data_IF_558295355484
#
_entry.id   IF_558295355484
#
_cell.length_a   1.000
_cell.length_b   1.000
_cell.length_c   1.000
_cell.angle_alpha   90.00
_cell.angle_beta   90.00
_cell.angle_gamma   90.00
#
_symmetry.space_group_name_H-M   'P 1'
#
loop_
_entity.id
_entity.type
_entity.pdbx_description
1 polymer ?
#
# COMPACT_ATOMS: atom_id res chain seq x y z
N UNK A 1 -15.44 -17.83 21.24
CA UNK A 1 -14.08 -17.06 21.02
C UNK A 1 -13.92 -16.18 22.39
N UNK A 2 -12.83 -16.07 23.21
CA UNK A 2 -12.76 -15.69 24.18
C UNK A 2 -12.08 -14.23 23.72
N UNK A 3 -12.18 -13.09 24.92
CA UNK A 3 -12.08 -11.40 24.16
C UNK A 3 -10.66 -11.38 23.96
N UNK A 4 -9.60 -12.06 24.08
CA UNK A 4 -8.03 -12.45 23.77
C UNK A 4 -8.37 -12.93 22.07
N UNK A 5 -8.89 -13.78 22.06
CA UNK A 5 -8.52 -14.41 20.66
C UNK A 5 -9.39 -13.11 20.05
N UNK A 6 -10.16 -13.12 20.47
CA UNK A 6 -10.66 -11.23 19.28
C UNK A 6 -9.58 -10.02 19.29
N UNK A 7 -9.62 -9.91 20.20
CA UNK A 7 -8.47 -8.91 20.24
C UNK A 7 -7.11 -9.29 19.44
N UNK A 8 -6.61 -10.32 19.55
CA UNK A 8 -5.41 -11.21 18.54
C UNK A 8 -6.13 -10.65 16.99
N UNK A 9 -7.14 -11.33 16.31
CA UNK A 9 -7.79 -11.49 15.22
C UNK A 9 -8.14 -10.66 14.95
N UNK A 10 -8.40 -9.15 15.77
CA UNK A 10 -8.90 -7.58 15.51
C UNK A 10 -7.38 -6.90 14.87
N UNK A 11 -6.43 -7.33 15.96
CA UNK A 11 -5.16 -6.79 15.83
C UNK A 11 -4.50 -7.39 14.28
N UNK A 12 -4.82 -8.64 14.50
CA UNK A 12 -4.04 -9.17 13.15
C UNK A 12 -4.51 -8.31 11.65
N UNK A 13 -5.67 -8.25 11.69
CA UNK A 13 -6.52 -7.53 10.49
C UNK A 13 -5.60 -6.22 10.28
N UNK A 14 -6.20 -5.41 11.35
CA UNK A 14 -5.75 -4.18 11.24
C UNK A 14 -3.69 -4.08 10.80
N UNK A 15 -3.46 -4.67 11.41
CA UNK A 15 -1.84 -4.65 11.08
C UNK A 15 -1.30 -4.74 10.02
N UNK A 16 -2.16 -6.12 9.07
CA UNK A 16 -2.27 -6.19 7.80
C UNK A 16 -2.65 -5.19 7.00
N UNK A 17 -3.45 -4.42 7.14
CA UNK A 17 -4.36 -3.04 6.67
C UNK A 17 -3.52 -2.57 6.54
N UNK A 18 -2.90 -2.04 8.03
CA UNK A 18 -1.59 -0.80 8.16
C UNK A 18 -0.64 -0.90 7.28
N UNK A 19 -0.04 -2.45 7.68
CA UNK A 19 1.28 -2.55 6.33
C UNK A 19 0.94 -2.68 5.04
N UNK A 20 -0.29 -3.24 5.12
CA UNK A 20 -0.27 -3.20 2.99
C UNK A 20 -0.73 -1.49 2.31
N UNK A 21 -1.20 -0.67 3.56
CA UNK A 21 -1.22 0.79 3.44
C UNK A 21 0.09 1.27 3.54
N UNK A 22 0.69 0.65 4.10
CA UNK A 22 2.18 1.63 4.16
C UNK A 22 3.22 0.98 3.57
N UNK A 23 2.67 -0.21 2.90
CA UNK A 23 3.92 -0.31 1.34
C UNK A 23 3.24 -0.28 -0.42
N UNK A 24 2.06 -0.02 0.19
CA UNK A 24 1.55 0.93 -1.16
C UNK A 24 2.02 2.45 -1.21
N UNK A 25 1.89 2.96 -0.33
CA UNK A 25 1.92 4.58 -0.22
C UNK A 25 3.24 4.40 -0.24
N UNK A 26 4.43 3.13 0.18
CA UNK A 26 5.78 3.76 0.23
C UNK A 26 6.26 4.55 1.09
N UNK A 27 5.16 4.55 2.77
CA UNK A 27 5.53 5.26 3.89
C UNK A 27 5.78 4.14 4.88
N UNK A 28 5.97 5.01 6.44
CA UNK A 28 5.57 4.16 7.88
C UNK A 28 5.95 3.13 7.94
N UNK A 29 5.61 1.89 8.40
CA UNK A 29 6.77 0.94 8.63
C UNK A 29 7.03 0.43 7.52
N UNK A 30 6.69 0.10 6.39
CA UNK A 30 7.26 -0.52 5.31
C UNK A 30 8.52 0.43 4.44
N UNK A 31 8.42 1.90 4.89
CA UNK A 31 9.46 2.40 4.35
C UNK A 31 10.58 2.40 5.46
N UNK A 32 10.65 2.44 7.04
CA UNK A 32 11.42 2.00 7.89
C UNK A 32 11.88 0.59 7.78
N UNK A 33 11.59 -0.44 7.54
CA UNK A 33 11.87 -1.73 7.13
C UNK A 33 12.79 -1.88 5.77
N UNK A 34 12.44 -0.73 4.45
CA UNK A 34 13.16 -1.25 3.65
C UNK A 34 14.18 -0.14 3.97
N UNK A 35 14.77 1.06 4.65
CA UNK A 35 15.81 1.51 5.14
C UNK A 35 16.84 0.53 5.39
N UNK A 36 16.12 -0.25 7.00
CA UNK A 36 16.94 -1.18 7.90
C UNK A 36 17.20 -2.33 6.83
N UNK A 37 16.72 -2.78 5.83
CA UNK A 37 17.14 -3.91 5.09
C UNK A 37 18.33 -3.63 4.50
N UNK A 38 17.94 -2.13 3.85
CA UNK A 38 19.21 -1.89 2.72
C UNK A 38 20.72 -1.09 3.75
N UNK A 39 20.42 -0.80 4.86
CA UNK A 39 21.07 -0.76 5.30
C UNK A 39 22.29 -2.12 6.12
N UNK A 40 21.56 -2.93 6.15
CA UNK A 40 22.44 -4.48 6.76
C UNK A 40 22.41 -5.56 5.51
N UNK A 41 22.01 -4.85 4.21
CA UNK A 41 22.02 -6.00 3.46
C UNK A 41 22.63 -5.01 1.96
N UNK A 42 22.53 -4.40 2.06
CA UNK A 42 22.87 -3.71 0.78
C UNK A 42 21.54 -3.27 -0.51
N UNK A 43 20.67 -4.09 -0.21
CA UNK A 43 19.27 -3.89 -0.94
C UNK A 43 18.01 -4.47 -0.28
N UNK A 44 16.96 -3.59 -0.39
CA UNK A 44 16.01 -4.09 -0.07
C UNK A 44 15.10 -5.12 -1.43
N UNK A 45 14.71 -6.27 -0.70
CA UNK A 45 13.71 -6.91 -1.45
C UNK A 45 11.94 -6.74 -1.09
N UNK A 46 11.56 -6.11 -2.15
CA UNK A 46 10.81 -5.61 -2.09
C UNK A 46 9.14 -7.16 -1.62
N UNK A 47 9.48 -8.64 -2.17
CA UNK A 47 8.77 -9.60 -2.04
C UNK A 47 9.24 -9.75 -0.27
N UNK A 48 10.41 -9.94 0.34
CA UNK A 48 10.79 -10.07 1.73
C UNK A 48 10.23 -9.11 2.72
N UNK A 49 10.15 -7.74 2.48
CA UNK A 49 9.60 -6.60 2.86
C UNK A 49 8.28 -6.71 3.00
N UNK A 50 7.46 -7.34 1.79
CA UNK A 50 5.91 -7.63 1.90
C UNK A 50 5.56 -8.88 2.61
N UNK A 51 6.46 -9.81 2.86
CA UNK A 51 5.51 -11.08 3.17
C UNK A 51 6.27 -11.37 4.79
N UNK A 52 7.45 -11.02 5.35
CA UNK A 52 8.33 -11.27 6.69
C UNK A 52 7.20 -9.97 7.66
N UNK A 53 7.22 -9.25 7.24
CA UNK A 53 6.38 -8.60 8.40
C UNK A 53 5.07 -8.61 8.48
N UNK A 54 4.60 -9.65 7.45
CA UNK A 54 3.03 -9.77 7.63
C UNK A 54 2.72 -11.33 8.38
N UNK A 55 4.03 -11.92 7.66
CA UNK A 55 3.82 -13.13 8.66
C UNK A 55 4.67 -13.52 9.65
N UNK A 56 5.39 -12.79 10.30
CA UNK A 56 5.95 -12.59 11.59
C UNK A 56 5.00 -11.31 12.70
N UNK A 57 4.85 -10.48 12.02
CA UNK A 57 3.65 -9.49 13.18
C UNK A 57 2.43 -10.49 13.08
N UNK A 58 1.98 -10.81 12.35
CA UNK A 58 0.73 -11.57 12.48
C UNK A 58 0.57 -12.75 13.50
N UNK A 59 1.86 -13.60 13.74
CA UNK A 59 2.08 -14.42 14.16
C UNK A 59 2.67 -13.89 15.51
N UNK A 60 2.94 -13.33 15.55
CA UNK A 60 3.49 -12.09 16.97
C UNK A 60 2.19 -11.64 18.07
N UNK A 61 1.53 -11.10 16.97
CA UNK A 61 0.36 -10.72 17.13
C UNK A 61 -0.89 -11.54 17.53
N UNK A 62 -1.43 -12.39 16.78
CA UNK A 62 -1.86 -13.50 17.14
C UNK A 62 -1.45 -14.60 18.36
N UNK A 63 -0.17 -14.72 18.44
CA UNK A 63 0.14 -14.97 19.87
C UNK A 63 0.24 -14.37 21.16
N UNK A 64 0.22 -13.19 21.01
CA UNK A 64 0.32 -12.42 22.23
C UNK A 64 -1.37 -12.29 22.20
N UNK A 65 -2.46 -12.42 21.44
CA UNK A 65 -3.87 -12.53 21.56
C UNK A 65 -4.22 -13.73 22.01
N UNK A 66 -3.49 -14.55 22.34
CA UNK A 66 -3.28 -15.97 23.05
C UNK A 66 -4.17 -17.28 21.99
N UNK A 67 -3.16 -16.89 20.73
CA UNK A 67 -3.55 -18.02 20.10
C UNK A 67 -2.51 -19.45 20.27
N UNK A 68 -2.14 -18.90 21.99
CA UNK A 68 -1.73 -20.22 22.24
C UNK A 68 -2.70 -21.26 22.99
N UNK A 69 -2.66 -22.97 22.14
CA UNK A 69 -3.95 -23.93 22.55
C UNK A 69 -5.13 -23.46 23.53
N UNK A 70 -6.29 -23.43 22.36
CA UNK A 70 -7.55 -23.29 23.69
C UNK A 70 -7.55 -24.24 24.42
N UNK A 71 -7.97 -23.21 26.05
CA UNK A 71 -7.20 -23.88 26.81
C UNK A 71 -7.82 -25.21 27.77
N UNK A 72 -6.59 -26.13 27.86
CA UNK A 72 -7.00 -27.38 28.36
C UNK A 72 -7.93 -27.17 29.30
N UNK A 73 -8.42 -26.33 29.67
CA UNK A 73 -9.77 -26.22 31.02
C UNK A 73 -10.73 -25.29 30.29
N UNK A 74 -10.85 -25.31 29.08
CA UNK A 74 -12.24 -24.50 28.17
C UNK A 74 -13.11 -25.94 28.59
N UNK A 75 -13.98 -25.51 29.42
CA UNK A 75 -15.11 -26.37 29.37
C UNK A 75 -15.79 -26.42 27.93
N UNK A 76 -16.17 -28.10 27.68
CA UNK A 76 -16.45 -29.19 26.87
C UNK A 76 -17.78 -28.10 26.42
N UNK A 77 -17.56 -27.43 25.64
CA UNK A 77 -19.24 -26.46 25.02
C UNK A 77 -19.87 -27.92 24.28
N UNK A 78 -21.32 -28.09 24.86
CA UNK A 78 -22.39 -29.00 24.25
C UNK A 78 -22.23 -28.59 22.75
N UNK A 79 -22.65 -29.67 21.83
CA UNK A 79 -22.56 -29.67 20.34
C UNK A 79 -23.56 -28.44 20.12
N UNK A 80 -25.18 -28.06 20.55
CA UNK A 80 -25.52 -27.30 20.87
C UNK A 80 -24.94 -25.53 20.85
N UNK A 81 -24.25 -25.52 21.89
CA UNK A 81 -23.29 -24.36 22.37
C UNK A 81 -22.13 -23.97 21.38
N UNK A 82 -21.90 -24.74 20.95
CA UNK A 82 -20.67 -24.99 19.71
C UNK A 82 -21.11 -23.85 18.45
N UNK A 83 -22.48 -24.90 18.01
CA UNK A 83 -23.54 -24.61 16.72
C UNK A 83 -24.00 -23.45 17.38
N UNK A 84 -23.99 -22.46 18.40
CA UNK A 84 -24.35 -21.31 18.15
C UNK A 84 -23.18 -20.18 18.06
N UNK A 85 -21.97 -20.66 19.10
CA UNK A 85 -20.94 -20.17 18.48
C UNK A 85 -20.30 -20.20 17.53
N UNK A 86 -20.75 -20.81 16.75
CA UNK A 86 -20.46 -20.83 15.47
C UNK A 86 -21.24 -19.71 14.62
N UNK A 87 -22.42 -19.70 14.41
CA UNK A 87 -23.28 -18.78 13.93
C UNK A 87 -23.20 -17.61 14.35
N UNK A 88 -23.00 -17.04 15.86
CA UNK A 88 -22.13 -15.80 15.99
C UNK A 88 -20.69 -15.31 15.33
N UNK A 89 -20.13 -16.08 15.53
CA UNK A 89 -18.54 -15.77 14.62
C UNK A 89 -18.81 -15.91 13.22
N UNK A 90 -19.61 -16.45 12.56
CA UNK A 90 -20.16 -16.59 10.82
C UNK A 90 -20.96 -15.41 10.63
N UNK A 91 -21.54 -15.12 11.46
CA UNK A 91 -22.59 -13.86 11.33
C UNK A 91 -21.62 -12.69 11.38
N UNK A 92 -20.37 -12.50 12.06
CA UNK A 92 -19.72 -11.50 12.28
C UNK A 92 -18.97 -11.31 10.79
N UNK A 93 -18.36 -12.46 10.87
CA UNK A 93 -17.22 -12.57 9.46
C UNK A 93 -18.02 -11.93 8.47
N UNK A 94 -19.38 -12.47 7.99
CA UNK A 94 -20.51 -11.93 6.82
C UNK A 94 -20.44 -10.33 6.54
N UNK A 95 -20.82 -9.93 8.31
CA UNK A 95 -20.56 -8.55 8.60
C UNK A 95 -19.60 -6.96 8.17
N UNK A 96 -18.03 -8.17 8.61
CA UNK A 96 -16.73 -7.47 8.00
C UNK A 96 -16.45 -8.15 6.85
N UNK A 97 -17.27 -9.06 6.15
CA UNK A 97 -17.00 -9.41 4.49
C UNK A 97 -17.93 -8.21 3.93
N UNK A 98 -18.94 -8.17 4.35
CA UNK A 98 -19.71 -7.01 3.51
C UNK A 98 -19.32 -5.23 4.05
N UNK A 99 -19.09 -5.38 5.13
CA UNK A 99 -17.89 -3.98 5.01
C UNK A 99 -17.30 -3.84 4.11
N UNK A 100 -16.22 -4.35 3.64
CA UNK A 100 -14.90 -4.83 3.22
C UNK A 100 -15.57 -4.39 1.61
N UNK A 101 -16.68 -4.88 1.26
CA UNK A 101 -17.09 -5.30 -0.42
C UNK A 101 -18.00 -3.88 -0.25
N UNK A 102 -18.53 -3.42 0.89
CA UNK A 102 -18.78 -2.24 0.53
C UNK A 102 -18.06 -0.67 0.46
N UNK A 103 -16.96 -0.94 1.14
CA UNK A 103 -15.68 0.15 0.99
C UNK A 103 -15.03 0.02 -0.48
N UNK A 104 -14.86 -1.54 -0.74
CA UNK A 104 -14.76 -1.56 -2.07
C UNK A 104 -15.26 -1.22 -2.86
N UNK A 105 -16.46 -1.31 -2.96
CA UNK A 105 -17.30 -0.41 -4.01
C UNK A 105 -17.63 0.99 -3.88
N UNK A 106 -17.27 1.22 -2.46
CA UNK A 106 -17.19 2.88 -2.48
C UNK A 106 -15.89 3.38 -3.31
N UNK A 107 -14.30 2.82 -3.02
CA UNK A 107 -13.05 3.05 -3.61
C UNK A 107 -13.57 2.80 -5.22
N UNK A 108 -14.52 2.15 -5.38
CA UNK A 108 -14.35 1.94 -7.21
C UNK A 108 -15.16 3.11 -7.68
N UNK A 109 -16.05 3.56 -7.31
CA UNK A 109 -17.04 5.24 -7.20
C UNK A 109 -16.33 6.05 -7.03
N UNK A 110 -15.32 6.26 -5.80
CA UNK A 110 -14.40 7.46 -5.79
C UNK A 110 -13.24 7.24 -6.92
N UNK A 111 -12.92 6.19 -7.72
CA UNK A 111 -11.86 5.83 -8.19
C UNK A 111 -12.51 6.18 -9.87
N UNK A 112 -13.68 6.66 -10.18
CA UNK A 112 -14.19 7.01 -11.49
C UNK A 112 -14.06 8.53 -11.52
N UNK A 113 -14.06 9.56 -10.09
CA UNK A 113 -13.67 10.78 -10.51
C UNK A 113 -11.94 11.04 -10.21
N UNK A 114 -11.34 9.94 -10.17
CA UNK A 114 -10.39 10.16 -10.37
C UNK A 114 -9.57 10.52 -11.91
N UNK A 115 -8.06 11.20 -12.47
CA UNK A 115 -8.14 10.82 -13.57
C UNK A 115 -7.42 9.46 -14.20
N UNK A 116 -8.17 9.50 -15.24
CA UNK A 116 -7.10 8.18 -15.80
C UNK A 116 -6.17 7.83 -16.79
N UNK A 117 -5.72 9.13 -17.56
CA UNK A 117 -4.52 9.09 -18.31
C UNK A 117 -4.90 10.12 -19.40
N UNK A 118 -6.10 10.07 -20.04
CA UNK A 118 -6.56 10.48 -21.25
C UNK A 118 -6.70 12.29 -21.30
N UNK A 119 -6.44 12.80 -19.98
CA UNK A 119 -6.59 14.09 -19.73
C UNK A 119 -5.16 15.29 -20.10
N UNK A 120 -5.33 15.68 -21.27
CA UNK A 120 -4.42 16.79 -21.70
C UNK A 120 -3.58 17.43 -20.77
N UNK A 121 -2.10 17.46 -20.45
CA UNK A 121 -1.16 18.02 -19.67
C UNK A 121 -1.31 19.19 -19.45
N UNK A 122 -0.96 19.59 -17.90
CA UNK A 122 -0.74 21.14 -17.87
C UNK A 122 0.72 21.33 -17.93
N UNK A 123 0.97 22.20 -18.53
CA UNK A 123 2.50 22.80 -18.92
C UNK A 123 2.74 23.85 -17.71
N UNK A 124 3.48 23.19 -17.03
CA UNK A 124 3.53 24.33 -15.74
C UNK A 124 5.42 24.40 -15.25
N UNK A 125 5.75 25.58 -15.07
CA UNK A 125 6.98 26.32 -14.79
C UNK A 125 7.29 25.61 -13.13
N UNK A 126 8.49 25.02 -12.80
CA UNK A 126 8.82 24.78 -11.60
C UNK A 126 8.89 26.29 -10.77
N UNK A 127 9.81 27.39 -12.05
CA UNK A 127 9.83 28.52 -11.31
C UNK A 127 8.52 29.42 -11.37
N UNK A 128 7.27 28.99 -10.76
CA UNK A 128 6.59 29.83 -11.02
C UNK A 128 5.16 28.54 -10.87
N UNK A 129 5.18 27.75 -9.57
CA UNK A 129 4.42 26.32 -9.10
C UNK A 129 3.12 27.55 -8.91
N UNK A 130 1.94 27.23 -9.42
CA UNK A 130 0.96 27.66 -8.56
C UNK A 130 0.41 27.62 -7.38
N UNK A 131 -0.01 28.26 -6.46
CA UNK A 131 -0.50 28.03 -5.05
C UNK A 131 -1.84 28.43 -5.01
N UNK A 132 -2.90 27.35 -5.04
CA UNK A 132 -2.52 26.15 -4.50
C UNK A 132 -1.81 24.88 -5.59
N UNK A 133 -0.70 24.52 -5.39
CA UNK A 133 -0.53 23.20 -6.43
C UNK A 133 -1.39 22.43 -6.84
N UNK A 134 -1.55 21.96 -8.16
CA UNK A 134 -2.71 21.10 -8.86
C UNK A 134 -2.30 19.22 -8.58
N UNK A 135 -2.30 18.87 -7.30
CA UNK A 135 -1.96 17.16 -6.88
C UNK A 135 -2.77 16.39 -7.45
N UNK A 136 -2.83 15.23 -8.31
CA UNK A 136 -3.09 14.85 -8.89
C UNK A 136 -3.82 15.18 -10.01
N UNK A 137 -2.98 16.13 -10.40
CA UNK A 137 -3.48 16.04 -12.04
C UNK A 137 -1.84 15.71 -12.94
N UNK A 138 -2.41 15.35 -14.16
CA UNK A 138 -1.70 15.56 -15.40
C UNK A 138 -0.95 16.69 -15.78
N UNK A 139 0.36 16.98 -15.40
CA UNK A 139 1.38 17.30 -16.17
C UNK A 139 3.12 17.45 -16.63
N UNK A 140 2.70 18.35 -16.98
CA UNK A 140 5.03 18.27 -17.85
C UNK A 140 5.08 19.78 -17.30
N UNK A 141 6.14 19.43 -16.60
CA UNK A 141 6.75 20.46 -15.61
C UNK A 141 8.03 20.54 -16.64
N UNK A 142 8.32 22.03 -16.58
CA UNK A 142 9.45 22.66 -17.19
C UNK A 142 10.53 23.79 -16.16
N UNK A 143 11.66 22.67 -16.59
CA UNK A 143 12.87 23.26 -15.44
C UNK A 143 13.80 22.78 -15.78
N UNK A 144 15.13 22.57 -15.28
CA UNK A 144 16.10 21.87 -15.44
C UNK A 144 16.19 20.75 -14.95
N UNK A 145 17.33 19.93 -14.91
CA UNK A 145 18.04 18.65 -14.24
C UNK A 145 19.45 18.97 -13.91
N UNK A 146 19.92 19.54 -13.03
CA UNK A 146 21.02 19.79 -12.47
C UNK A 146 21.53 18.65 -12.80
N UNK A 147 22.79 18.47 -13.46
CA UNK A 147 23.69 17.42 -13.81
C UNK A 147 24.56 16.93 -12.10
N UNK A 148 24.86 15.65 -12.56
CA UNK A 148 25.64 15.28 -11.10
C UNK A 148 24.31 14.95 -10.13
N UNK A 149 23.02 15.24 -10.01
CA UNK A 149 22.12 15.09 -8.67
C UNK A 149 21.59 14.60 -9.26
N UNK A 150 21.04 13.18 -7.99
CA UNK A 150 20.15 12.17 -8.65
C UNK A 150 20.23 10.88 -7.58
N UNK A 151 19.40 10.41 -7.41
CA UNK A 151 19.49 8.99 -6.54
C UNK A 151 18.64 8.23 -7.68
N UNK A 152 19.43 6.79 -6.91
CA UNK A 152 18.88 5.95 -8.06
C UNK A 152 18.67 4.27 -6.92
N UNK A 153 17.90 4.07 -6.61
CA UNK A 153 17.73 2.96 -5.72
C UNK A 153 17.60 1.96 -6.64
N UNK A 154 17.85 1.02 -6.69
CA UNK A 154 17.68 -0.44 -6.80
C UNK A 154 17.33 -1.55 -5.97
N UNK A 155 16.18 -1.94 -6.62
CA UNK A 155 15.73 -2.98 -6.28
C UNK A 155 15.56 -4.43 -6.99
N UNK A 156 16.49 -5.24 -6.64
CA UNK A 156 16.92 -6.15 -7.21
C UNK A 156 15.96 -7.63 -6.95
N UNK A 157 15.09 -8.09 -7.84
CA UNK A 157 14.31 -8.96 -8.03
C UNK A 157 14.56 -10.50 -8.66
N UNK A 158 14.04 -11.75 -8.22
CA UNK A 158 14.00 -12.54 -9.39
C UNK A 158 13.77 -12.59 -10.67
N UNK A 159 14.49 -12.22 -11.46
CA UNK A 159 13.97 -11.81 -13.19
C UNK A 159 13.98 -10.90 -13.60
N UNK A 160 13.66 -9.61 -12.59
CA UNK A 160 14.05 -7.94 -12.93
C UNK A 160 14.11 -7.19 -11.70
N UNK A 161 15.25 -6.52 -12.48
CA UNK A 161 15.88 -5.63 -11.90
C UNK A 161 15.23 -4.09 -11.66
N UNK A 162 14.70 -3.71 -11.02
CA UNK A 162 13.68 -2.10 -10.66
C UNK A 162 14.77 -1.64 -10.19
N UNK A 163 14.87 -0.06 -11.05
CA UNK A 163 15.48 0.80 -11.17
C UNK A 163 14.64 1.92 -10.74
N UNK A 164 14.76 2.94 -9.04
CA UNK A 164 13.71 3.73 -9.50
C UNK A 164 14.78 5.53 -8.71
N UNK A 165 14.22 6.20 -10.05
CA UNK A 165 14.96 7.39 -10.21
C UNK A 165 14.30 8.40 -9.78
N UNK A 166 15.08 9.07 -8.64
CA UNK A 166 14.40 10.48 -7.98
C UNK A 166 15.94 11.64 -8.29
N UNK A 167 14.98 12.30 -9.44
CA UNK A 167 15.91 13.70 -10.27
C UNK A 167 15.44 14.83 -9.29
N UNK A 168 16.06 15.65 -8.65
CA UNK A 168 15.64 17.06 -8.44
C UNK A 168 15.18 17.79 -9.63
N UNK A 169 14.32 18.36 -10.06
CA UNK A 169 13.69 19.12 -11.01
C UNK A 169 13.90 20.80 -10.18
N UNK A 170 14.52 21.61 -11.00
CA UNK A 170 15.25 23.40 -10.17
C UNK A 170 14.50 24.00 -11.74
N UNK A 171 14.32 25.36 -11.17
CA UNK A 171 14.08 26.50 -11.77
C UNK A 171 15.55 26.64 -12.94
N UNK A 172 15.70 26.91 -13.96
CA UNK A 172 17.15 26.61 -15.10
C UNK A 172 18.04 27.71 -14.41
N UNK A 173 19.45 27.57 -14.43
CA UNK A 173 20.54 28.44 -13.40
C UNK A 173 20.50 28.08 -12.59
N UNK A 174 19.77 27.45 -11.61
CA UNK A 174 19.25 27.19 -10.57
C UNK A 174 20.05 25.92 -9.25
N UNK A 175 20.79 26.24 -8.53
CA UNK A 175 21.43 25.40 -7.40
C UNK A 175 20.29 24.88 -6.56
N UNK A 176 20.61 23.17 -6.63
CA UNK A 176 19.34 22.56 -6.18
C UNK A 176 19.86 22.57 -4.46
N UNK A 177 20.97 23.77 -4.57
CA UNK A 177 21.67 23.11 -2.72
C UNK A 177 21.21 24.78 -2.17
N UNK A 178 19.93 25.34 -3.19
CA UNK A 178 19.35 26.44 -2.54
C UNK A 178 18.39 27.12 -2.54
N UNK A 179 17.31 26.11 -3.12
CA UNK A 179 16.07 26.07 -2.91
C UNK A 179 15.27 24.90 -2.65
N UNK A 180 13.81 25.16 -1.93
CA UNK A 180 13.02 23.61 -2.28
C UNK A 180 12.91 23.38 -3.52
N UNK A 181 13.15 21.73 -3.51
CA UNK A 181 13.58 21.04 -4.94
C UNK A 181 12.02 20.38 -5.08
N UNK A 182 11.63 20.18 -6.34
CA UNK A 182 10.88 19.60 -6.71
C UNK A 182 10.94 18.18 -7.30
N UNK A 183 10.90 16.39 -7.49
CA UNK A 183 11.62 15.21 -8.17
C UNK A 183 10.73 14.41 -8.75
N UNK A 184 11.57 14.21 -10.08
CA UNK A 184 11.00 13.54 -10.71
C UNK A 184 11.09 12.18 -10.25
N UNK A 185 10.27 11.34 -10.04
CA UNK A 185 10.41 9.93 -10.16
C UNK A 185 10.07 9.19 -10.85
N UNK A 186 10.98 8.36 -11.91
CA UNK A 186 10.78 7.18 -12.91
C UNK A 186 11.07 5.95 -12.43
N UNK A 187 10.10 5.20 -12.36
CA UNK A 187 10.58 3.69 -12.38
C UNK A 187 10.67 3.05 -13.75
N UNK A 188 12.03 2.35 -13.78
CA UNK A 188 12.39 1.84 -15.02
C UNK A 188 12.86 0.08 -14.82
N UNK A 189 12.37 -0.73 -15.47
CA UNK A 189 12.75 -2.35 -15.84
C UNK A 189 14.16 -2.28 -16.63
N UNK A 190 15.16 -3.04 -15.77
CA UNK A 190 16.74 -2.85 -16.02
C UNK A 190 16.66 -3.62 -17.34
N UNK A 191 17.13 -3.21 -18.38
CA UNK A 191 17.15 -3.53 -19.88
C UNK A 191 16.90 -3.07 -20.82
N UNK A 192 15.92 -1.49 -20.59
CA UNK A 192 15.31 -0.32 -21.26
C UNK A 192 16.69 0.18 -21.34
N UNK A 193 17.12 0.86 -22.35
CA UNK A 193 18.49 1.34 -22.84
C UNK A 193 17.49 3.36 -22.79
N UNK A 194 16.93 3.32 -22.00
CA UNK A 194 15.92 4.80 -21.52
C UNK A 194 16.36 5.25 -20.58
N UNK A 195 17.95 6.45 -21.11
CA UNK A 195 18.24 7.30 -20.10
C UNK A 195 17.15 8.12 -19.96
N UNK A 196 16.65 8.17 -18.50
CA UNK A 196 16.17 8.94 -18.16
C UNK A 196 16.04 10.14 -18.51
N UNK A 197 17.19 10.90 -18.93
CA UNK A 197 17.10 12.56 -19.30
C UNK A 197 16.32 12.32 -20.48
N UNK A 198 15.94 11.88 -21.14
CA UNK A 198 14.99 12.06 -22.07
C UNK A 198 13.24 12.58 -21.62
N UNK A 199 13.09 11.84 -21.06
CA UNK A 199 11.94 11.64 -20.88
C UNK A 199 11.19 12.75 -19.62
N UNK A 200 11.80 13.21 -18.74
CA UNK A 200 11.50 13.69 -17.47
C UNK A 200 10.65 15.59 -18.08
N UNK A 201 10.95 16.04 -19.38
CA UNK A 201 10.24 17.44 -19.61
C UNK A 201 9.87 17.41 -20.50
N UNK A 202 9.60 15.66 -21.70
CA UNK A 202 8.82 15.93 -22.67
C UNK A 202 7.91 14.82 -22.15
N UNK A 203 7.66 13.73 -21.18
CA UNK A 203 6.36 12.74 -21.15
C UNK A 203 5.85 13.77 -19.73
N UNK A 204 4.05 13.80 -20.24
CA UNK A 204 3.05 13.81 -18.98
C UNK A 204 3.03 12.78 -17.99
N UNK A 205 2.98 13.35 -16.80
CA UNK A 205 2.50 12.56 -15.59
C UNK A 205 1.72 12.87 -14.34
N UNK A 206 1.27 12.48 -13.67
CA UNK A 206 0.91 13.02 -12.17
C UNK A 206 1.67 13.48 -11.35
N UNK A 207 1.00 14.50 -11.08
CA UNK A 207 1.78 15.35 -9.79
C UNK A 207 1.23 15.22 -8.54
N UNK A 208 1.95 13.94 -7.83
CA UNK A 208 1.42 13.40 -6.58
C UNK A 208 2.49 13.98 -5.30
N UNK A 209 1.80 14.53 -4.56
CA UNK A 209 2.68 14.88 -3.02
C UNK A 209 3.07 13.56 -2.02
N UNK A 210 4.32 13.63 -2.04
CA UNK A 210 4.65 12.61 -1.26
C UNK A 210 5.79 13.42 -0.72
N UNK A 211 6.38 11.97 0.21
CA UNK A 211 7.69 12.40 0.94
C UNK A 211 8.87 11.48 -0.03
N UNK A 212 9.91 11.94 -0.30
CA UNK A 212 11.11 11.04 -0.59
C UNK A 212 11.41 9.81 0.04
N UNK A 213 11.34 8.73 -0.06
CA UNK A 213 11.99 7.57 0.34
C UNK A 213 13.29 7.70 1.13
N UNK A 214 13.06 7.09 2.54
CA UNK A 214 13.96 7.50 2.86
C UNK A 214 15.79 7.54 2.46
N UNK A 215 16.08 6.72 2.14
CA UNK A 215 17.03 6.00 1.17
C UNK A 215 17.35 6.87 0.13
N UNK A 216 16.64 7.59 -0.35
CA UNK A 216 16.61 8.52 -1.49
C UNK A 216 16.67 10.16 -0.94
N UNK A 217 16.31 10.15 0.32
CA UNK A 217 16.46 11.62 0.82
C UNK A 217 17.72 11.43 1.24
N UNK A 218 18.36 9.98 2.08
CA UNK A 218 19.81 10.48 2.36
C UNK A 218 20.69 10.85 1.48
N UNK A 219 20.45 9.86 0.52
CA UNK A 219 21.47 10.04 -1.15
C UNK A 219 21.39 11.60 -1.56
N UNK A 220 20.23 11.98 -1.53
CA UNK A 220 20.09 13.43 -1.93
C UNK A 220 20.50 14.55 -0.87
N UNK A 221 20.61 13.95 0.72
CA UNK A 221 21.44 15.04 1.59
C UNK A 221 22.83 14.93 1.17
N UNK A 222 23.14 14.10 1.72
CA UNK A 222 24.52 13.77 1.16
C UNK A 222 25.22 14.55 0.24
N UNK A 223 24.23 14.53 -0.93
CA UNK A 223 24.51 15.48 -2.02
C UNK A 223 24.63 17.09 -1.69
N UNK A 224 24.27 17.62 -0.57
CA UNK A 224 23.82 18.52 -0.20
C UNK A 224 22.92 19.43 -0.65
N UNK A 225 21.77 18.50 -1.49
CA UNK A 225 20.62 18.77 -1.97
C UNK A 225 19.35 19.49 -1.01
N UNK A 226 18.92 20.54 -1.25
CA UNK A 226 17.91 20.78 0.37
C UNK A 226 16.49 20.37 0.13
N UNK A 227 16.28 19.06 0.40
CA UNK A 227 15.17 18.46 0.33
C UNK A 227 13.80 19.06 1.32
N UNK A 228 12.94 19.40 0.39
CA UNK A 228 11.45 19.96 1.23
C UNK A 228 10.92 19.01 2.07
N UNK A 229 9.97 19.38 3.04
CA UNK A 229 9.07 18.64 3.73
C UNK A 229 8.50 17.89 3.02
N UNK A 230 7.53 18.71 1.71
CA UNK A 230 7.01 17.90 0.80
C UNK A 230 7.09 18.12 -0.55
N UNK A 231 7.12 16.79 -1.25
CA UNK A 231 7.96 16.95 -2.33
C UNK A 231 6.96 16.04 -3.78
N UNK A 232 6.90 17.17 -4.52
CA UNK A 232 5.87 16.49 -5.66
C UNK A 232 6.62 16.02 -6.70
N UNK A 233 5.93 14.59 -7.12
CA UNK A 233 6.54 13.41 -8.00
C UNK A 233 5.83 13.59 -8.97
N UNK A 234 6.31 13.65 -10.33
CA UNK A 234 5.58 13.24 -11.75
C UNK A 234 5.81 11.71 -11.77
N UNK A 235 4.73 11.16 -11.58
CA UNK A 235 5.00 9.53 -12.28
C UNK A 235 4.65 9.61 -13.67
N UNK A 236 5.72 8.95 -14.06
CA UNK A 236 5.02 8.62 -15.76
C UNK A 236 4.40 7.03 -16.06
N UNK A 237 3.82 6.61 -15.42
CA UNK A 237 2.82 5.46 -15.31
C UNK A 237 1.74 5.80 -16.10
N UNK A 238 1.72 5.08 -17.57
CA UNK A 238 0.27 4.99 -18.58
C UNK A 238 -0.74 4.91 -17.54
N UNK A 239 -1.20 4.45 -16.51
CA UNK A 239 -2.07 4.30 -15.75
C UNK A 239 -2.14 5.44 -15.02
N UNK A 240 -2.80 6.51 -15.34
CA UNK A 240 -3.48 7.36 -13.73
C UNK A 240 -4.03 6.74 -12.74
N UNK A 241 -3.95 7.92 -11.48
CA UNK A 241 -4.21 7.52 -10.23
C UNK A 241 -5.61 6.44 -9.98
N UNK A 242 -6.91 6.87 -11.04
CA UNK A 242 -7.73 5.59 -11.22
C UNK A 242 -6.95 3.90 -11.25
N UNK A 243 -5.99 4.02 -12.52
CA UNK A 243 -6.31 2.84 -12.47
C UNK A 243 -5.63 2.15 -11.10
N UNK A 244 -4.54 2.39 -10.19
CA UNK A 244 -4.52 1.81 -9.14
C UNK A 244 -5.84 1.81 -8.11
N UNK A 245 -6.46 2.63 -7.84
CA UNK A 245 -7.73 2.39 -7.13
C UNK A 245 -8.88 1.37 -7.29
N UNK A 246 -8.97 1.44 -9.15
CA UNK A 246 -9.84 0.50 -9.61
C UNK A 246 -9.14 -1.22 -9.11
N UNK A 247 -8.31 -1.13 -9.34
CA UNK A 247 -7.57 -2.39 -8.88
C UNK A 247 -7.56 -3.18 -7.66
N UNK A 248 -7.11 -1.96 -6.54
CA UNK A 248 -7.38 -1.92 -5.18
C UNK A 248 -8.78 -2.55 -4.67
N UNK A 249 -10.07 -1.70 -5.35
CA UNK A 249 -11.12 -1.73 -5.59
C UNK A 249 -11.82 -3.34 -5.55
N UNK A 250 -11.25 -3.74 -6.66
CA UNK A 250 -11.32 -5.32 -6.92
C UNK A 250 -11.10 -6.10 -6.16
N UNK A 251 -9.60 -6.11 -5.55
CA UNK A 251 -9.21 -6.86 -4.76
C UNK A 251 -9.91 -6.28 -3.14
N UNK A 252 -10.37 -5.84 -2.78
CA UNK A 252 -10.75 -5.49 -1.75
C UNK A 252 -12.49 -6.14 -1.78
N UNK A 253 -12.99 -6.04 -2.93
CA UNK A 253 -14.33 -6.69 -3.36
C UNK A 253 -14.39 -8.01 -3.29
N UNK A 254 -13.35 -8.89 -3.87
CA UNK A 254 -13.01 -10.07 -4.33
C UNK A 254 -12.60 -10.96 -2.57
N UNK A 255 -11.69 -10.18 -1.59
CA UNK A 255 -11.59 -10.61 -0.46
C UNK A 255 -13.18 -10.18 0.39
N UNK A 256 -13.35 -9.71 0.39
CA UNK A 256 -15.00 -8.90 1.36
C UNK A 256 -15.87 -9.94 0.75
N UNK A 257 -16.49 -10.27 -0.54
CA UNK A 257 -16.90 -11.43 -1.30
C UNK A 257 -16.72 -13.03 -0.68
N UNK A 258 -15.31 -13.19 -0.63
CA UNK A 258 -14.96 -14.30 -0.31
C UNK A 258 -14.90 -14.55 1.64
N UNK A 259 -14.51 -13.25 2.20
CA UNK A 259 -15.49 -13.63 3.72
C UNK A 259 -16.56 -13.57 3.77
N UNK A 260 -17.51 -13.11 2.95
CA UNK A 260 -18.71 -13.18 3.20
C UNK A 260 -19.68 -14.67 2.99
N UNK A 261 -19.00 -14.99 1.50
CA UNK A 261 -19.27 -16.50 1.14
C UNK A 261 -19.03 -17.81 2.73
N UNK A 262 -17.51 -17.38 2.70
CA UNK A 262 -17.48 -18.37 3.98
C UNK A 262 -18.12 -18.27 4.86
N UNK A 263 -18.20 -17.33 5.56
CA UNK A 263 -19.07 -16.87 6.83
C UNK A 263 -20.68 -17.28 6.73
N UNK A 264 -21.19 -16.94 5.28
CA UNK A 264 -22.21 -17.80 4.39
C UNK A 264 -22.74 -19.24 4.78
N UNK A 265 -21.39 -20.19 4.08
CA UNK A 265 -21.52 -21.27 4.43
C UNK A 265 -21.76 -21.84 5.78
N UNK A 266 -20.08 -21.45 6.14
CA UNK A 266 -20.50 -21.63 8.39
C UNK A 266 -21.62 -21.60 8.79
N UNK A 267 -22.13 -20.77 8.50
CA UNK A 267 -23.93 -20.27 9.13
C UNK A 267 -24.71 -21.33 8.88
N UNK A 268 -24.79 -21.48 7.44
CA UNK A 268 -25.95 -22.52 7.04
C UNK A 268 -25.31 -24.08 7.79
N UNK A 269 -24.11 -24.60 7.80
CA UNK A 269 -23.78 -25.55 8.04
C UNK A 269 -23.64 -25.48 9.96
N UNK A 270 -23.69 -24.72 10.43
CA UNK A 270 -23.59 -24.32 11.77
C UNK A 270 -25.43 -24.86 12.16
N UNK A 271 -26.07 -24.41 11.33
CA UNK A 271 -27.67 -23.82 11.65
C UNK A 271 -28.21 -25.15 11.30
N UNK A 272 -27.30 -25.96 10.23
CA UNK A 272 -27.71 -27.28 10.20
C UNK A 272 -28.07 -28.20 10.96
N UNK A 273 -26.21 -28.14 11.45
CA UNK A 273 -26.20 -28.74 13.07
C UNK A 273 -26.84 -28.57 13.85
N UNK A 274 -27.55 -27.44 14.74
CA UNK A 274 -28.24 -27.14 15.40
C UNK A 274 -29.38 -27.70 15.16
N UNK A 275 -30.54 -27.87 14.00
CA UNK A 275 -31.60 -28.61 13.37
C UNK A 275 -31.54 -29.85 14.15
N UNK A 276 -30.09 -30.85 13.68
CA UNK A 276 -29.86 -31.92 13.76
C UNK A 276 -29.46 -32.22 15.22
N UNK A 277 -29.25 -31.59 16.25
CA UNK A 277 -29.15 -32.05 17.61
C UNK A 277 -29.83 -32.07 18.09
N UNK A 278 -31.16 -30.96 17.77
CA UNK A 278 -32.49 -30.72 18.46
C UNK A 278 -33.15 -31.60 18.16
N UNK A 279 -33.20 -32.08 17.10
CA UNK A 279 -34.25 -33.16 15.99
C UNK A 279 -33.49 -34.22 17.42
N UNK A 280 -32.67 -34.89 18.00
CA UNK A 280 -32.20 -35.83 18.82
C UNK A 280 -32.01 -35.67 19.74
N UNK A 281 -32.62 -34.61 20.58
CA UNK A 281 -32.90 -34.23 21.95
C UNK A 281 -34.30 -34.57 22.08
N UNK A 282 -35.49 -34.80 20.70
CA UNK A 282 -37.16 -34.66 20.94
C UNK A 282 -37.16 -35.77 20.52
#
# INVERSE_FOLDING_TARGET
MNFRTFLGWTGAIAFTAYYLWSWWTGTGLHAFLTVKMAEIFGSADDRLLLFVPLIFGNVVILWLGGIKGGPADAPKLTPLQQADLNVRVSSRVIFAGAVVVAGGVGAYFYAQGLPDGTEDPIAMSIASLPDPIPVGQKVILKGERPDGFGAIIVEEGRGSTKETFYVPVVPFGVDPRTVEVAFFHVVTLQGENNNPNFRMFEEPGYLRRTTLEPLARNLMEEQGVAVASSVYFVQSSGQGPKGDWTVGSFIAMGVGGLLFIIGLINTLLAMARRRKVRRAEL
#
